data_IF_212529850614
#
_entry.id   IF_212529850614
#
_cell.length_a   1.000
_cell.length_b   1.000
_cell.length_c   1.000
_cell.angle_alpha   90.00
_cell.angle_beta   90.00
_cell.angle_gamma   90.00
#
_symmetry.space_group_name_H-M   'P 1'
#
loop_
_entity.id
_entity.type
_entity.pdbx_description
1 polymer ?
#
# COMPACT_ATOMS: atom_id res chain seq x y z
N UNK A 1 -6.18 -9.54 -5.13
CA UNK A 1 -6.34 -8.63 -6.33
C UNK A 1 -5.83 -9.19 -7.83
N UNK A 2 -5.26 -10.10 -7.34
CA UNK A 2 -4.42 -11.08 -8.60
C UNK A 2 -5.38 -11.08 -9.47
N UNK A 3 -6.41 -12.32 -9.40
CA UNK A 3 -7.29 -12.71 -10.10
C UNK A 3 -7.85 -11.57 -10.80
N UNK A 4 -7.65 -10.31 -10.42
CA UNK A 4 -9.09 -9.39 -10.92
C UNK A 4 -8.40 -9.01 -11.78
N UNK A 5 -6.55 -8.18 -11.69
CA UNK A 5 -5.64 -7.71 -12.35
C UNK A 5 -5.52 -8.43 -13.69
N UNK A 6 -5.55 -10.09 -13.17
CA UNK A 6 -5.33 -10.87 -14.61
C UNK A 6 -6.61 -11.67 -15.01
N UNK A 7 -7.61 -10.59 -14.67
CA UNK A 7 -8.82 -11.66 -15.07
C UNK A 7 -8.38 -11.58 -16.84
N UNK A 8 -9.85 -12.30 -17.64
CA UNK A 8 -9.97 -12.32 -18.76
C UNK A 8 -11.25 -10.93 -18.85
N UNK A 9 -10.19 -9.79 -19.71
CA UNK A 9 -10.90 -8.67 -20.85
C UNK A 9 -10.44 -8.38 -22.03
N UNK A 10 -11.19 -8.33 -22.77
CA UNK A 10 -10.33 -8.46 -23.94
C UNK A 10 -9.56 -6.75 -23.96
N UNK A 11 -8.59 -7.54 -25.33
CA UNK A 11 -7.28 -6.02 -25.48
C UNK A 11 -6.48 -5.37 -24.21
N UNK A 12 -6.75 -6.44 -23.36
CA UNK A 12 -5.81 -5.38 -22.42
C UNK A 12 -4.16 -6.16 -21.83
N UNK A 13 -4.47 -7.47 -22.79
CA UNK A 13 -3.40 -8.46 -22.45
C UNK A 13 -2.98 -8.74 -24.21
N UNK A 14 -1.72 -8.15 -24.78
CA UNK A 14 -1.62 -8.42 -25.68
C UNK A 14 -0.37 -9.19 -26.33
N UNK A 15 0.38 -9.54 -25.00
CA UNK A 15 1.58 -10.53 -25.10
C UNK A 15 1.51 -11.07 -23.93
N UNK A 16 2.83 -12.23 -24.10
CA UNK A 16 2.72 -12.87 -22.71
C UNK A 16 3.47 -12.22 -21.77
N UNK A 17 4.49 -11.81 -22.50
CA UNK A 17 5.77 -10.46 -21.00
C UNK A 17 5.33 -9.45 -20.08
N UNK A 18 3.62 -9.03 -20.76
CA UNK A 18 3.06 -8.28 -20.08
C UNK A 18 3.10 -8.49 -18.18
N UNK A 19 3.32 -7.75 -17.33
CA UNK A 19 3.49 -7.73 -16.13
C UNK A 19 2.19 -7.30 -15.27
N UNK A 20 1.02 -6.23 -16.22
CA UNK A 20 -0.35 -5.53 -15.93
C UNK A 20 -0.98 -5.48 -17.13
N UNK A 21 -2.20 -5.62 -16.87
CA UNK A 21 -2.94 -5.14 -18.03
C UNK A 21 -2.41 -3.76 -18.52
N UNK A 22 -2.62 -3.55 -20.37
CA UNK A 22 -2.68 -2.07 -20.11
C UNK A 22 -3.46 -1.14 -19.80
N UNK A 23 -5.04 -1.55 -19.12
CA UNK A 23 -5.67 -0.38 -18.59
C UNK A 23 -5.22 0.32 -16.87
N UNK A 24 -4.45 -0.92 -16.58
CA UNK A 24 -4.38 -0.55 -15.01
C UNK A 24 -4.35 0.70 -14.56
N UNK A 25 -3.74 1.89 -15.35
CA UNK A 25 -3.68 3.04 -15.10
C UNK A 25 -4.20 4.02 -15.99
N UNK A 26 -5.53 3.73 -16.30
CA UNK A 26 -6.47 4.37 -16.93
C UNK A 26 -7.91 4.20 -16.06
N UNK A 27 -8.80 5.69 -16.24
CA UNK A 27 -10.66 5.15 -16.28
C UNK A 27 -11.27 3.95 -15.81
N UNK A 28 -10.45 3.01 -17.13
CA UNK A 28 -11.45 2.23 -17.80
C UNK A 28 -11.22 0.81 -17.03
N UNK A 29 -10.21 0.69 -16.13
CA UNK A 29 -9.70 -0.94 -15.42
C UNK A 29 -10.82 -1.07 -13.96
N UNK A 30 -11.29 -0.38 -13.52
CA UNK A 30 -12.33 -0.28 -12.19
C UNK A 30 -13.57 -0.25 -13.12
N UNK A 31 -14.40 0.02 -13.88
CA UNK A 31 -15.64 -0.24 -14.02
C UNK A 31 -15.46 -1.40 -14.69
N UNK A 32 -14.46 -1.78 -15.68
CA UNK A 32 -14.67 -2.94 -16.59
C UNK A 32 -14.48 -4.15 -15.63
N UNK A 33 -14.40 -4.03 -14.35
CA UNK A 33 -13.94 -4.85 -13.27
C UNK A 33 -14.61 -4.75 -11.90
N UNK A 34 -15.62 -4.02 -12.00
CA UNK A 34 -16.13 -3.16 -10.80
C UNK A 34 -16.97 -4.44 -10.15
N UNK A 35 -17.45 -5.24 -10.57
CA UNK A 35 -18.05 -6.40 -9.69
C UNK A 35 -17.30 -7.21 -9.04
N UNK A 36 -16.02 -7.34 -10.01
CA UNK A 36 -15.05 -8.33 -9.11
C UNK A 36 -14.09 -7.71 -8.16
N UNK A 37 -13.77 -6.58 -8.45
CA UNK A 37 -13.06 -5.54 -7.46
C UNK A 37 -14.27 -5.71 -6.02
N UNK A 38 -15.34 -5.26 -6.23
CA UNK A 38 -16.21 -5.44 -4.74
C UNK A 38 -16.18 -6.39 -4.36
N UNK A 39 -16.47 -7.69 -5.12
CA UNK A 39 -16.62 -9.10 -4.30
C UNK A 39 -14.99 -9.45 -3.56
N UNK A 40 -14.10 -8.80 -3.95
CA UNK A 40 -12.79 -9.08 -3.55
C UNK A 40 -12.28 -8.27 -2.49
N UNK A 41 -12.67 -6.87 -2.74
CA UNK A 41 -13.11 -5.91 -1.37
C UNK A 41 -13.52 -6.51 -0.17
N UNK A 42 -14.89 -6.94 -0.42
CA UNK A 42 -15.46 -6.93 0.26
C UNK A 42 -15.22 -8.64 0.86
N UNK A 43 -14.46 -9.38 0.69
CA UNK A 43 -13.56 -11.01 1.33
C UNK A 43 -12.59 -10.02 1.79
N UNK A 44 -11.58 -9.11 1.24
CA UNK A 44 -10.40 -8.49 2.19
C UNK A 44 -10.94 -7.42 3.36
N UNK A 45 -12.55 -6.95 3.55
CA UNK A 45 -12.83 -6.28 4.51
C UNK A 45 -13.43 -7.21 5.05
N UNK A 46 -14.07 -8.25 5.28
CA UNK A 46 -14.24 -9.95 6.10
C UNK A 46 -13.14 -10.31 6.86
N UNK A 47 -12.27 -9.92 6.66
CA UNK A 47 -10.79 -10.34 7.17
C UNK A 47 -10.05 -11.56 6.05
N UNK A 48 -10.53 -11.94 4.80
CA UNK A 48 -9.87 -13.35 4.10
C UNK A 48 -8.46 -12.45 3.41
N UNK A 49 -8.31 -11.59 4.11
CA UNK A 49 -7.08 -10.77 3.43
C UNK A 49 -5.41 -11.77 3.56
N UNK A 50 -5.33 -12.96 4.83
CA UNK A 50 -4.24 -13.30 5.70
C UNK A 50 -4.25 -14.63 4.04
N UNK A 51 -5.38 -14.96 3.98
CA UNK A 51 -5.80 -16.50 3.37
C UNK A 51 -5.39 -16.14 1.92
N UNK A 52 -5.75 -14.53 1.22
CA UNK A 52 -5.88 -14.63 0.05
C UNK A 52 -4.71 -14.40 -0.50
N UNK A 53 -3.61 -14.03 0.37
CA UNK A 53 -2.09 -13.55 0.31
C UNK A 53 -1.26 -15.00 0.28
N UNK A 54 -1.68 -16.20 1.30
CA UNK A 54 -1.13 -16.82 1.16
C UNK A 54 -1.13 -17.72 -0.19
N UNK A 55 -2.50 -18.15 -1.05
CA UNK A 55 -3.33 -18.50 -1.95
C UNK A 55 -2.43 -17.81 -3.13
N UNK A 56 -1.85 -16.68 -3.43
CA UNK A 56 -1.86 -16.26 -4.35
C UNK A 56 -0.36 -16.33 -4.52
N UNK A 57 0.49 -16.45 -3.02
CA UNK A 57 1.78 -16.73 -3.21
C UNK A 57 2.23 -18.23 -3.31
N UNK A 58 1.51 -18.76 -2.89
CA UNK A 58 1.46 -20.67 -3.26
C UNK A 58 1.27 -20.45 -4.94
N UNK A 59 0.53 -20.00 -5.45
CA UNK A 59 0.20 -20.48 -6.86
C UNK A 59 0.86 -19.16 -7.61
N UNK A 60 1.68 -17.82 -7.38
CA UNK A 60 2.23 -17.31 -8.41
C UNK A 60 3.40 -16.23 -7.95
N UNK A 61 3.98 -17.59 -6.47
CA UNK A 61 5.67 -16.94 -6.31
C UNK A 61 6.75 -16.93 -7.43
N UNK A 62 7.17 -15.91 -7.40
CA UNK A 62 8.49 -15.38 -8.59
C UNK A 62 7.94 -15.21 -9.76
N UNK A 63 6.33 -15.31 -10.46
CA UNK A 63 5.53 -14.43 -11.27
C UNK A 63 6.15 -13.27 -11.25
N UNK A 64 6.42 -11.89 -12.40
CA UNK A 64 6.95 -10.48 -12.22
C UNK A 64 5.30 -10.07 -12.46
N UNK A 65 5.16 -9.03 -12.11
CA UNK A 65 4.14 -8.46 -11.35
C UNK A 65 4.13 -7.03 -11.06
N UNK A 66 3.91 -5.95 -11.71
CA UNK A 66 4.29 -4.37 -11.17
C UNK A 66 3.06 -4.50 -10.20
N UNK A 67 4.07 -3.92 -9.22
CA UNK A 67 3.55 -3.49 -7.79
C UNK A 67 4.07 -4.42 -6.79
N UNK A 68 4.52 -6.23 -7.22
CA UNK A 68 5.03 -7.10 -6.46
C UNK A 68 6.51 -6.96 -6.18
N UNK A 69 6.94 -7.24 -5.01
CA UNK A 69 8.65 -7.23 -5.11
C UNK A 69 8.15 -9.18 -4.16
N UNK A 70 8.73 -9.78 -4.89
CA UNK A 70 8.73 -10.88 -3.84
C UNK A 70 9.66 -11.26 -3.16
N UNK A 71 10.66 -10.52 -3.10
CA UNK A 71 12.44 -10.84 -2.40
C UNK A 71 12.16 -9.64 -0.91
N UNK A 72 10.86 -8.75 -1.37
CA UNK A 72 11.36 -7.93 0.12
C UNK A 72 10.42 -8.39 1.12
N UNK A 73 9.50 -8.98 0.96
CA UNK A 73 9.13 -9.23 2.94
C UNK A 73 8.57 -11.16 2.65
N UNK A 74 8.99 -11.83 3.80
CA UNK A 74 8.42 -13.22 3.30
C UNK A 74 6.98 -13.57 3.68
N UNK A 75 6.47 -14.35 2.99
CA UNK A 75 4.99 -14.64 3.38
C UNK A 75 4.47 -14.28 5.19
N UNK A 76 5.50 -15.06 5.81
CA UNK A 76 5.09 -15.02 7.02
C UNK A 76 4.39 -13.15 7.47
N UNK A 77 5.89 -12.37 6.94
CA UNK A 77 5.60 -10.57 7.65
C UNK A 77 4.26 -10.13 6.90
N UNK A 78 3.91 -10.78 5.40
CA UNK A 78 2.67 -10.28 4.52
C UNK A 78 1.51 -10.51 5.47
N UNK A 79 1.18 -11.76 5.58
CA UNK A 79 -0.09 -12.35 6.37
C UNK A 79 0.39 -11.47 7.98
N UNK A 80 0.84 -11.67 8.58
CA UNK A 80 0.88 -10.59 9.74
C UNK A 80 0.74 -9.26 9.57
N UNK A 81 1.39 -8.48 8.64
CA UNK A 81 0.68 -7.16 8.34
C UNK A 81 -0.53 -7.27 7.79
N UNK A 82 -1.18 -8.35 7.40
CA UNK A 82 -2.83 -7.98 6.50
C UNK A 82 -3.89 -8.21 8.11
N UNK A 83 -3.03 -8.65 9.28
CA UNK A 83 -3.84 -8.55 10.28
C UNK A 83 -3.64 -7.40 10.86
N UNK A 84 -2.33 -7.13 10.83
CA UNK A 84 -2.18 -5.87 12.02
C UNK A 84 -3.36 -4.52 11.28
N UNK A 85 -2.92 -4.47 9.91
CA UNK A 85 -3.63 -3.46 9.17
C UNK A 85 -4.90 -3.57 9.36
N UNK A 86 -5.64 -4.82 9.33
CA UNK A 86 -7.33 -5.20 9.43
C UNK A 86 -7.40 -5.05 7.88
N UNK A 87 -9.22 -5.98 7.77
CA UNK A 87 -9.77 -5.83 6.63
C UNK A 87 -9.99 -4.94 6.03
N UNK A 88 -10.97 -3.82 7.14
CA UNK A 88 -11.66 -2.61 6.44
C UNK A 88 -10.40 -1.26 5.93
N UNK A 89 -9.53 -0.93 6.53
CA UNK A 89 -8.25 -0.58 6.09
C UNK A 89 -7.63 -1.15 5.02
N UNK A 90 -7.40 -2.56 4.49
CA UNK A 90 -6.48 -3.24 3.60
C UNK A 90 -7.89 -2.51 2.09
N UNK A 91 -8.83 -3.05 2.46
CA UNK A 91 -10.17 -2.72 1.92
C UNK A 91 -10.01 -1.68 1.36
N UNK A 92 -9.84 -0.65 1.73
CA UNK A 92 -9.87 0.98 1.33
C UNK A 92 -8.91 1.26 0.71
N UNK A 93 -7.59 0.43 1.36
CA UNK A 93 -6.44 1.22 0.26
C UNK A 93 -6.51 0.39 -1.08
N UNK A 94 -6.89 -0.71 -1.54
CA UNK A 94 -7.10 -1.61 -2.63
C UNK A 94 -7.86 -0.97 -3.43
N UNK A 95 -9.30 -0.52 -2.71
CA UNK A 95 -10.62 0.66 -3.66
C UNK A 95 -9.23 1.47 -4.46
N UNK A 96 -8.71 2.16 -3.51
CA UNK A 96 -8.02 4.12 -3.92
C UNK A 96 -7.05 3.26 -5.26
N UNK A 97 -6.06 2.27 -5.01
CA UNK A 97 -5.56 1.74 -6.17
C UNK A 97 -5.86 1.19 -7.60
N UNK A 98 -7.34 0.75 -7.16
CA UNK A 98 -8.02 0.08 -8.60
C UNK A 98 -9.02 1.05 -9.32
N UNK A 99 -9.28 2.01 -8.44
CA UNK A 99 -10.30 2.91 -8.86
C UNK A 99 -9.46 4.11 -9.97
N UNK A 100 -8.04 4.74 -9.44
CA UNK A 100 -6.72 5.19 -9.37
C UNK A 100 -5.31 5.04 -9.38
N UNK A 101 -4.49 4.01 -9.89
CA UNK A 101 -3.55 3.51 -9.98
C UNK A 101 -2.49 4.80 -9.63
N UNK A 102 -2.53 5.00 -10.79
CA UNK A 102 -1.17 6.05 -11.07
C UNK A 102 -1.42 7.44 -10.15
N UNK A 103 -2.66 7.85 -9.55
CA UNK A 103 -2.49 8.76 -8.39
C UNK A 103 -2.32 8.09 -7.18
N UNK A 104 -2.98 7.07 -6.72
CA UNK A 104 -2.67 6.32 -5.75
C UNK A 104 -1.25 5.73 -5.27
N UNK A 105 -0.41 5.11 -6.05
CA UNK A 105 0.80 5.11 -5.65
C UNK A 105 1.73 5.97 -5.68
N UNK A 106 1.35 7.05 -6.00
CA UNK A 106 1.84 8.42 -5.01
C UNK A 106 1.62 8.56 -3.78
N UNK A 107 2.39 9.09 -3.02
CA UNK A 107 2.35 10.03 -1.76
C UNK A 107 1.13 8.79 -0.60
N UNK A 108 1.67 7.41 -0.82
CA UNK A 108 1.68 6.77 0.42
C UNK A 108 2.69 6.78 1.35
N UNK A 109 2.42 7.00 2.86
CA UNK A 109 3.31 7.29 3.65
C UNK A 109 4.67 6.37 3.69
N UNK A 110 5.60 7.14 4.07
CA UNK A 110 6.93 5.99 3.70
C UNK A 110 7.23 5.07 4.57
N UNK A 111 6.81 5.08 5.73
CA UNK A 111 7.16 3.66 6.67
C UNK A 111 5.49 3.04 6.75
N UNK A 112 5.51 1.70 6.76
CA UNK A 112 4.78 0.87 7.70
C UNK A 112 5.56 -0.01 8.57
N UNK A 113 5.10 0.33 9.94
CA UNK A 113 5.71 -0.53 11.25
C UNK A 113 4.43 -1.30 11.43
N UNK A 114 4.74 -2.41 11.98
CA UNK A 114 3.75 -3.17 12.65
C UNK A 114 4.53 -3.84 13.61
N UNK A 115 3.50 -4.14 14.95
CA UNK A 115 4.20 -4.91 15.85
C UNK A 115 3.00 -6.14 16.51
N UNK A 116 3.09 -7.32 16.92
CA UNK A 116 1.77 -8.07 17.18
C UNK A 116 0.85 -7.86 16.23
N UNK A 117 -0.33 -7.25 16.79
CA UNK A 117 -1.18 -6.90 16.47
C UNK A 117 -1.63 -5.58 15.85
N UNK A 118 -0.92 -4.83 15.61
CA UNK A 118 -1.19 -3.56 15.39
C UNK A 118 -0.40 -2.91 14.17
N UNK A 119 -0.84 -2.05 13.51
CA UNK A 119 0.33 -1.28 12.12
C UNK A 119 -0.29 0.05 12.68
N UNK A 120 0.99 0.72 12.07
CA UNK A 120 1.27 2.30 11.87
C UNK A 120 1.56 2.51 10.77
N UNK A 121 1.26 3.65 9.58
CA UNK A 121 1.98 4.47 9.04
C UNK A 121 2.29 5.29 9.28
N UNK A 122 3.81 5.82 9.07
CA UNK A 122 4.60 7.16 9.67
C UNK A 122 5.12 8.00 8.28
N UNK A 123 4.82 9.11 7.96
CA UNK A 123 5.42 9.92 7.23
C UNK A 123 6.51 10.75 7.79
N UNK A 124 7.51 10.67 7.30
CA UNK A 124 9.00 11.34 7.79
C UNK A 124 8.70 12.34 6.94
N UNK A 125 9.10 13.38 7.91
CA UNK A 125 9.19 14.70 7.68
C UNK A 125 10.77 15.38 8.01
N UNK A 126 11.72 15.74 7.23
CA UNK A 126 12.66 16.86 7.63
C UNK A 126 13.13 17.93 7.92
N UNK A 127 13.41 18.84 8.63
CA UNK A 127 13.63 20.20 8.82
C UNK A 127 12.74 21.03 7.60
N UNK A 128 11.77 21.74 7.62
CA UNK A 128 11.60 22.62 6.67
C UNK A 128 10.77 22.14 5.80
N UNK A 129 10.51 20.35 5.61
CA UNK A 129 9.75 19.84 4.67
C UNK A 129 8.11 19.69 5.06
N UNK A 130 7.35 19.81 4.39
CA UNK A 130 5.76 19.85 4.00
C UNK A 130 5.30 18.82 3.75
N UNK A 131 4.16 18.24 3.82
CA UNK A 131 2.94 17.21 3.48
C UNK A 131 2.55 17.86 1.94
N UNK A 132 2.42 16.47 0.87
CA UNK A 132 1.97 17.09 -0.13
C UNK A 132 0.50 17.11 -0.06
N UNK A 133 -0.40 17.02 -0.93
CA UNK A 133 -1.90 17.48 -1.17
C UNK A 133 -2.00 16.00 -1.27
N UNK A 134 -1.30 14.95 -1.89
CA UNK A 134 -1.61 13.86 -1.90
C UNK A 134 -1.31 12.54 -0.77
N UNK A 135 -0.24 13.34 -0.15
CA UNK A 135 0.12 12.89 1.54
C UNK A 135 -0.95 13.30 2.51
N UNK A 136 -1.34 14.53 2.38
CA UNK A 136 -3.00 14.68 3.46
C UNK A 136 -3.87 14.17 2.81
N UNK A 137 -4.27 14.10 1.11
CA UNK A 137 -5.28 13.51 1.01
C UNK A 137 -5.16 11.20 1.70
N UNK A 138 -3.66 10.73 1.82
CA UNK A 138 -3.72 9.38 2.02
C UNK A 138 -3.69 9.43 3.93
N UNK A 139 -3.66 10.52 4.54
CA UNK A 139 -3.90 10.81 6.22
C UNK A 139 -5.44 10.89 6.40
N UNK A 140 -6.10 11.42 5.87
CA UNK A 140 -7.27 11.66 5.99
C UNK A 140 -8.09 10.21 5.38
N UNK A 141 -8.29 9.67 4.74
CA UNK A 141 -8.42 8.38 4.20
C UNK A 141 -8.07 7.21 5.31
N UNK A 142 -6.69 7.00 5.38
CA UNK A 142 -6.13 6.15 6.52
C UNK A 142 -6.82 6.46 7.81
N UNK A 143 -7.09 7.43 7.91
CA UNK A 143 -7.55 8.16 9.49
C UNK A 143 -9.03 7.46 9.33
N UNK A 144 -9.71 7.73 8.18
CA UNK A 144 -11.15 7.49 8.36
C UNK A 144 -11.75 6.14 8.26
N UNK A 145 -9.89 5.21 7.74
CA UNK A 145 -10.85 4.06 7.84
C UNK A 145 -10.46 3.11 9.11
N UNK A 146 -10.04 3.94 10.23
CA UNK A 146 -9.20 3.71 11.31
C UNK A 146 -7.51 2.76 11.16
N UNK A 147 -7.47 3.20 10.27
CA UNK A 147 -5.67 2.75 10.14
C UNK A 147 -4.94 3.82 10.74
N UNK A 148 -4.16 3.66 11.74
CA UNK A 148 -2.95 4.31 12.59
C UNK A 148 -2.36 4.74 11.72
N UNK A 149 -1.81 6.30 11.76
CA UNK A 149 -1.23 7.06 10.54
C UNK A 149 -1.14 8.17 11.19
N UNK A 150 0.81 8.82 11.16
CA UNK A 150 1.40 9.94 12.38
C UNK A 150 2.45 10.87 11.16
N UNK A 151 2.74 11.64 11.49
CA UNK A 151 3.81 12.68 11.01
C UNK A 151 4.82 12.23 11.65
N UNK A 152 5.93 12.26 11.30
CA UNK A 152 7.25 11.89 12.05
C UNK A 152 8.05 13.63 11.84
N UNK A 153 8.47 14.35 12.67
CA UNK A 153 9.25 15.62 12.23
C UNK A 153 9.68 15.03 12.98
N UNK A 154 11.86 15.12 12.20
CA UNK A 154 12.83 15.06 12.61
C UNK A 154 13.37 16.77 12.46
N UNK A 155 14.10 16.84 13.53
CA UNK A 155 14.78 17.74 13.97
C UNK A 155 16.01 18.30 13.95
N UNK A 156 16.63 19.04 13.38
CA UNK A 156 18.60 19.44 13.66
C UNK A 156 18.49 19.52 15.18
N UNK A 157 19.10 18.51 15.51
CA UNK A 157 20.06 19.17 17.04
C UNK A 157 21.34 20.18 16.95
N UNK A 158 20.97 21.03 17.56
CA UNK A 158 22.69 22.05 17.14
C UNK A 158 23.23 21.24 18.65
N UNK A 159 24.33 20.48 18.10
CA UNK A 159 25.10 20.19 19.45
C UNK A 159 26.26 21.16 19.73
N UNK A 160 25.94 22.48 20.60
CA UNK A 160 26.83 23.38 21.62
C UNK A 160 27.99 22.72 22.15
N UNK A 161 28.74 22.02 21.08
CA UNK A 161 30.45 21.74 21.57
C UNK A 161 30.99 23.58 22.02
N UNK A 162 30.21 24.50 22.37
CA UNK A 162 31.74 25.51 22.46
C UNK A 162 32.39 24.95 23.94
N UNK A 163 33.59 24.88 23.06
CA UNK A 163 34.60 24.76 23.79
C UNK A 163 35.06 26.09 24.43
N UNK A 164 34.42 26.05 26.15
CA UNK A 164 35.13 26.62 26.77
C UNK A 164 36.34 26.83 27.66
N UNK A 165 37.86 27.29 27.21
CA UNK A 165 38.61 27.43 28.10
C UNK A 165 38.24 28.70 28.89
N UNK A 166 38.68 28.51 30.22
CA UNK A 166 38.55 29.50 31.51
C UNK A 166 39.71 28.94 32.20
N UNK A 167 40.88 29.62 32.06
CA UNK A 167 42.26 29.60 32.97
C UNK A 167 42.81 28.36 33.98
#
# INVERSE_FOLDING_TARGET
MWDVIFSDVPDVFQTPFQTAPLDLCTDSFYPVRSSLIESRLQAIRDGGARQLVAETWAEHYGTSCSGVNWEKYSLEDLQTITVCIGGPGLSVICKLLAEDHSNWTAGVPDLLLWKEKEAKLAEVKGPGDLLSEQQVAWFLILSDANVPVELCKVFKTVNDRSFGYSE
#
